data_IF_984619903954
#
_entry.id   IF_984619903954
#
_cell.length_a   1.000
_cell.length_b   1.000
_cell.length_c   1.000
_cell.angle_alpha   90.00
_cell.angle_beta   90.00
_cell.angle_gamma   90.00
#
_symmetry.space_group_name_H-M   'P 1'
#
loop_
_entity.id
_entity.type
_entity.pdbx_description
1 polymer ?
#
# COMPACT_ATOMS: atom_id res chain seq x y z
N UNK A 1 21.76 15.93 8.33
CA UNK A 1 20.26 16.00 8.57
C UNK A 1 19.28 16.63 7.85
N UNK A 2 19.28 17.43 7.04
CA UNK A 2 18.26 18.52 6.21
C UNK A 2 18.13 17.05 4.80
N UNK A 3 18.69 16.74 5.02
CA UNK A 3 18.40 15.56 3.56
C UNK A 3 17.30 14.10 4.13
N UNK A 4 18.15 14.00 4.94
CA UNK A 4 17.10 12.69 5.80
C UNK A 4 16.02 13.23 6.61
N UNK A 5 15.85 14.21 6.79
CA UNK A 5 14.34 15.20 6.84
C UNK A 5 13.33 15.22 5.98
N UNK A 6 14.24 15.29 5.27
CA UNK A 6 13.16 16.00 3.86
C UNK A 6 12.72 14.87 2.99
N UNK A 7 13.45 13.59 2.64
CA UNK A 7 13.19 11.72 2.75
C UNK A 7 12.23 11.14 3.27
N UNK A 8 12.72 11.36 5.04
CA UNK A 8 11.33 10.44 5.57
C UNK A 8 10.07 11.16 5.51
N UNK A 9 9.48 12.72 5.31
CA UNK A 9 8.49 12.98 5.14
C UNK A 9 8.13 12.21 3.25
N UNK A 10 8.83 12.18 2.25
CA UNK A 10 8.39 11.61 1.02
C UNK A 10 7.56 10.55 1.24
N UNK A 11 8.46 9.31 1.96
CA UNK A 11 8.64 8.30 2.14
C UNK A 11 7.03 7.99 3.13
N UNK A 12 6.77 8.79 4.04
CA UNK A 12 6.01 8.93 4.90
C UNK A 12 4.62 8.62 3.69
N UNK A 13 4.30 10.13 2.54
CA UNK A 13 3.22 10.25 2.10
C UNK A 13 3.60 8.85 0.57
N UNK A 14 4.05 8.74 0.50
CA UNK A 14 4.10 8.13 -0.31
C UNK A 14 3.12 6.09 -0.21
N UNK A 15 4.12 5.58 1.33
CA UNK A 15 3.60 4.68 2.03
C UNK A 15 2.08 5.18 2.36
N UNK A 16 1.37 5.93 2.92
CA UNK A 16 0.36 6.37 3.05
C UNK A 16 -0.81 6.38 2.18
N UNK A 17 -0.12 7.03 0.52
CA UNK A 17 -0.88 6.30 -0.55
C UNK A 17 -1.06 5.08 -0.88
N UNK A 18 0.20 4.44 -0.78
CA UNK A 18 -0.02 2.79 -1.39
C UNK A 18 -0.86 2.04 -0.06
N UNK A 19 -0.60 2.95 1.26
CA UNK A 19 -1.71 1.56 1.91
C UNK A 19 -3.00 1.88 1.57
N UNK A 20 -3.38 2.97 1.52
CA UNK A 20 -4.62 3.62 1.37
C UNK A 20 -5.21 2.77 0.03
N UNK A 21 -4.25 2.79 -1.05
CA UNK A 21 -4.62 1.98 -2.51
C UNK A 21 -4.83 0.68 -2.32
N UNK A 22 -4.19 0.33 -1.38
CA UNK A 22 -3.84 -1.25 -1.16
C UNK A 22 -4.96 -1.63 -0.60
N UNK A 23 -5.74 -1.12 0.62
CA UNK A 23 -6.70 -1.37 1.17
C UNK A 23 -7.87 -1.13 -0.09
N UNK A 24 -8.05 -0.15 -0.30
CA UNK A 24 -9.04 -0.16 -1.13
C UNK A 24 -9.37 -1.37 -2.40
N UNK A 25 -8.64 -1.48 -3.04
CA UNK A 25 -7.77 -2.36 -4.15
C UNK A 25 -8.16 -3.54 -3.57
N UNK A 26 -8.18 -3.80 -2.68
CA UNK A 26 -8.27 -5.45 -2.08
C UNK A 26 -9.19 -5.49 -1.68
N UNK A 27 -10.39 -4.41 -1.34
CA UNK A 27 -11.82 -4.42 -0.34
C UNK A 27 -12.83 -4.81 -1.75
N UNK A 28 -12.18 -4.31 -2.81
CA UNK A 28 -12.95 -3.85 -4.26
C UNK A 28 -12.72 -5.36 -4.55
N UNK A 29 -11.42 -5.72 -4.93
CA UNK A 29 -11.47 -7.22 -5.45
C UNK A 29 -12.13 -8.37 -4.50
N UNK A 30 -11.89 -8.59 -3.33
CA UNK A 30 -12.22 -9.61 -2.14
C UNK A 30 -13.99 -9.32 -2.50
N UNK A 31 -14.64 -8.25 -2.36
CA UNK A 31 -16.28 -8.11 -2.81
C UNK A 31 -16.32 -8.18 -4.29
N UNK A 32 -15.79 -8.14 -4.98
CA UNK A 32 -16.36 -8.18 -6.88
C UNK A 32 -15.83 -9.78 -6.67
N UNK A 33 -14.63 -10.48 -6.59
CA UNK A 33 -14.20 -11.83 -6.81
C UNK A 33 -14.89 -12.90 -6.19
N UNK A 34 -15.31 -12.76 -4.78
CA UNK A 34 -15.81 -13.66 -4.04
C UNK A 34 -17.72 -13.71 -3.92
N UNK A 35 -17.92 -12.73 -3.93
CA UNK A 35 -19.23 -11.77 -3.73
C UNK A 35 -20.38 -11.71 -5.22
N UNK A 36 -19.61 -11.22 -6.12
CA UNK A 36 -20.35 -10.82 -7.11
C UNK A 36 -19.88 -11.64 -8.70
N UNK A 37 -18.87 -12.61 -8.14
CA UNK A 37 -18.75 -13.67 -9.26
C UNK A 37 -19.25 -14.07 -10.22
N UNK A 38 -20.71 -14.43 -9.92
CA UNK A 38 -21.45 -14.92 -10.60
C UNK A 38 -22.53 -14.20 -11.92
N UNK A 39 -21.61 -12.52 -11.53
CA UNK A 39 -22.42 -11.62 -12.49
C UNK A 39 -21.12 -10.61 -13.43
N UNK A 40 -19.83 -11.69 -13.17
CA UNK A 40 -18.96 -11.10 -13.73
C UNK A 40 -18.60 -12.18 -15.02
N UNK A 41 -18.18 -11.47 -16.20
CA UNK A 41 -17.58 -12.13 -17.01
C UNK A 41 -16.33 -12.58 -17.12
N UNK A 42 -15.46 -13.54 -17.61
CA UNK A 42 -14.46 -14.39 -17.25
C UNK A 42 -13.36 -13.09 -17.09
N UNK A 43 -13.40 -11.78 -18.00
CA UNK A 43 -12.22 -10.62 -18.40
C UNK A 43 -12.31 -9.73 -16.86
N UNK A 44 -13.12 -9.11 -16.19
CA UNK A 44 -13.96 -8.76 -15.28
C UNK A 44 -13.43 -9.45 -14.24
N UNK A 45 -13.84 -10.90 -14.17
CA UNK A 45 -13.19 -11.74 -12.73
C UNK A 45 -11.83 -11.58 -12.91
N UNK A 46 -11.05 -12.21 -13.95
CA UNK A 46 -9.40 -12.40 -13.40
C UNK A 46 -8.95 -10.76 -13.12
N UNK A 47 -9.83 -9.75 -13.30
CA UNK A 47 -9.53 -8.12 -13.03
C UNK A 47 -9.64 -8.18 -11.38
N UNK A 48 -11.11 -8.53 -10.78
CA UNK A 48 -11.47 -8.82 -9.72
C UNK A 48 -10.22 -9.47 -9.04
N UNK A 49 -10.07 -10.91 -9.54
CA UNK A 49 -8.71 -11.65 -8.88
C UNK A 49 -7.25 -11.18 -8.70
N UNK A 50 -7.23 -10.48 -9.56
CA UNK A 50 -5.57 -9.38 -9.37
C UNK A 50 -5.59 -8.40 -8.22
N UNK A 51 -6.79 -7.83 -8.30
CA UNK A 51 -7.25 -6.67 -7.04
C UNK A 51 -7.02 -7.79 -6.29
N UNK A 52 -7.05 -8.53 -5.87
CA UNK A 52 -6.47 -9.33 -4.48
C UNK A 52 -5.64 -9.70 -4.24
N UNK A 53 -4.35 -9.39 -5.38
CA UNK A 53 -3.10 -10.45 -4.85
C UNK A 53 -2.33 -8.57 -4.83
N UNK A 54 -2.51 -7.49 -5.95
CA UNK A 54 -2.07 -6.66 -6.20
C UNK A 54 -2.50 -5.73 -4.49
N UNK A 55 -3.55 -5.46 -4.16
CA UNK A 55 -3.97 -5.23 -2.86
C UNK A 55 -2.97 -4.99 -1.86
N UNK A 56 -3.14 -6.72 -1.69
CA UNK A 56 -2.35 -6.79 -0.39
C UNK A 56 -0.56 -6.14 -0.42
N UNK A 57 -0.02 -6.89 -1.68
CA UNK A 57 1.07 -6.49 -1.83
C UNK A 57 1.49 -5.16 -1.94
N UNK A 58 0.29 -4.18 -2.38
CA UNK A 58 0.55 -2.36 -2.02
C UNK A 58 0.24 -2.57 -0.70
N UNK A 59 -0.13 -3.33 -0.22
CA UNK A 59 -0.16 -3.15 1.49
C UNK A 59 1.20 -3.11 2.03
N UNK A 60 2.07 -4.33 1.77
CA UNK A 60 3.29 -5.23 2.49
C UNK A 60 4.19 -3.61 2.04
N UNK A 61 4.34 -3.05 0.88
CA UNK A 61 5.19 -2.23 -0.16
C UNK A 61 5.30 -1.19 0.77
N UNK A 62 3.69 -0.63 1.31
CA UNK A 62 3.00 0.87 1.81
C UNK A 62 3.49 0.75 3.14
N UNK A 63 3.51 -0.84 3.85
CA UNK A 63 4.01 -0.92 5.32
C UNK A 63 5.67 -0.49 5.61
N UNK A 64 6.35 -1.15 4.77
CA UNK A 64 7.79 -1.41 4.60
C UNK A 64 8.01 -0.05 4.49
N UNK A 65 7.64 1.08 3.61
CA UNK A 65 8.17 2.33 3.78
C UNK A 65 7.53 3.02 4.58
N UNK A 66 6.60 3.28 5.22
CA UNK A 66 6.00 3.65 6.82
C UNK A 66 7.25 3.22 7.66
N UNK A 67 8.02 2.05 8.24
CA UNK A 67 8.34 1.52 8.82
C UNK A 67 9.71 2.15 8.49
N UNK A 68 10.50 2.30 6.86
CA UNK A 68 11.53 2.90 6.60
C UNK A 68 11.52 4.26 6.83
N UNK A 69 10.43 5.22 7.22
CA UNK A 69 10.57 6.96 7.26
C UNK A 69 10.51 7.13 9.00
N UNK A 70 9.87 5.76 9.52
CA UNK A 70 9.64 6.16 11.03
C UNK A 70 11.42 5.72 11.65
N UNK A 71 12.11 4.88 11.24
CA UNK A 71 14.05 4.24 10.75
C UNK A 71 14.66 5.36 10.75
N UNK A 72 14.39 6.35 9.40
CA UNK A 72 14.88 7.14 9.29
C UNK A 72 15.17 8.55 10.40
N UNK A 73 13.67 9.19 10.82
CA UNK A 73 13.46 9.70 11.64
C UNK A 73 13.90 9.48 12.79
N UNK A 74 14.06 8.37 13.35
CA UNK A 74 14.87 7.89 14.67
C UNK A 74 15.82 8.08 14.50
N UNK A 75 16.81 7.65 13.23
CA UNK A 75 18.16 8.11 13.41
C UNK A 75 18.78 9.44 13.46
N UNK A 76 17.95 10.09 12.98
CA UNK A 76 18.59 11.68 12.97
C UNK A 76 18.05 12.68 14.37
N UNK A 77 17.20 11.85 15.45
CA UNK A 77 16.63 12.12 16.37
C UNK A 77 18.00 11.78 17.40
N UNK A 78 18.84 10.40 17.33
CA UNK A 78 19.95 10.07 17.89
C UNK A 78 21.40 10.84 17.67
N UNK A 79 21.23 11.13 16.59
CA UNK A 79 22.11 12.07 16.05
C UNK A 79 22.20 13.52 16.32
N UNK A 80 21.76 13.58 16.88
CA UNK A 80 21.17 15.23 17.55
C UNK A 80 21.29 15.52 18.67
#
# INVERSE_FOLDING_TARGET
MFILSAASWSLHKLSSILLGLGVLMLVIGVVAAYRFDHLLAIGPLIAAHAMTILGPALLKIGYVMRLLAANQAKAVYQLA
#
